data_IF_041401815348
#
_entry.id   IF_041401815348
#
_cell.length_a   1.000
_cell.length_b   1.000
_cell.length_c   1.000
_cell.angle_alpha   90.00
_cell.angle_beta   90.00
_cell.angle_gamma   90.00
#
_symmetry.space_group_name_H-M   'P 1'
#
loop_
_entity.id
_entity.type
_entity.pdbx_description
1 polymer ?
#
# COMPACT_ATOMS: atom_id res chain seq x y z
N UNK A 1 -15.67 13.83 3.92
CA UNK A 1 -14.95 12.40 4.22
C UNK A 1 -14.58 12.29 5.46
N UNK A 2 -14.22 13.10 6.51
CA UNK A 2 -14.21 13.05 8.17
C UNK A 2 -15.26 12.51 8.56
N UNK A 3 -16.81 13.16 7.92
CA UNK A 3 -17.59 12.41 8.31
C UNK A 3 -18.41 11.44 8.51
N UNK A 4 -17.71 10.64 7.04
CA UNK A 4 -17.78 9.19 6.95
C UNK A 4 -17.29 8.17 8.07
N UNK A 5 -15.94 8.78 8.59
CA UNK A 5 -15.58 8.20 9.93
C UNK A 5 -15.44 8.35 10.95
N UNK A 6 -16.22 9.46 11.40
CA UNK A 6 -16.86 9.89 12.58
C UNK A 6 -17.56 8.54 12.91
N UNK A 7 -17.29 7.93 14.67
CA UNK A 7 -17.44 6.85 15.63
C UNK A 7 -17.33 5.66 15.09
N UNK A 8 -17.01 5.19 13.70
CA UNK A 8 -16.62 4.07 13.14
C UNK A 8 -15.48 3.84 14.19
N UNK A 9 -16.04 1.84 13.98
CA UNK A 9 -14.97 1.03 14.40
C UNK A 9 -14.18 0.85 12.90
N UNK A 10 -12.72 1.29 12.90
CA UNK A 10 -11.81 0.34 11.83
C UNK A 10 -10.79 -0.51 12.11
N UNK A 11 -11.08 -1.83 11.75
CA UNK A 11 -9.97 -2.37 12.03
C UNK A 11 -8.85 -2.62 11.17
N UNK A 12 -7.82 -1.91 11.46
CA UNK A 12 -6.51 -2.33 10.23
C UNK A 12 -5.15 -3.69 10.87
N UNK A 13 -5.20 -4.41 9.94
CA UNK A 13 -4.03 -5.52 10.02
C UNK A 13 -3.27 -5.11 9.42
N UNK A 14 -1.72 -5.37 10.30
CA UNK A 14 -0.37 -4.63 10.18
C UNK A 14 -0.50 -3.32 10.52
N UNK A 15 -1.14 -2.97 11.44
CA UNK A 15 -1.15 -1.63 12.49
C UNK A 15 -0.12 -1.50 13.13
N UNK A 16 0.59 -1.87 13.01
CA UNK A 16 2.04 -1.67 13.49
C UNK A 16 3.30 -1.07 12.58
N UNK A 17 3.23 -1.55 11.63
CA UNK A 17 3.38 -1.20 10.03
C UNK A 17 3.78 0.48 10.02
N UNK A 18 4.36 1.01 9.00
CA UNK A 18 4.49 2.21 8.77
C UNK A 18 3.17 2.96 8.53
N UNK A 19 2.58 2.58 7.78
CA UNK A 19 1.45 2.95 7.09
C UNK A 19 0.30 2.96 8.11
N UNK A 20 0.42 1.89 8.76
CA UNK A 20 -0.71 1.18 9.99
C UNK A 20 -0.61 2.36 11.02
N UNK A 21 0.39 2.92 11.40
CA UNK A 21 0.72 3.60 12.58
C UNK A 21 0.26 4.97 12.05
N UNK A 22 0.49 5.62 11.22
CA UNK A 22 -0.36 6.65 10.38
C UNK A 22 -1.80 6.54 10.31
N UNK A 23 -2.34 5.78 9.78
CA UNK A 23 -3.46 5.37 9.49
C UNK A 23 -4.50 5.74 10.92
N UNK A 24 -3.77 4.92 12.36
CA UNK A 24 -4.21 5.09 13.04
C UNK A 24 -4.39 6.44 13.93
N UNK A 25 -3.39 7.22 13.36
CA UNK A 25 -3.02 8.80 14.01
C UNK A 25 -3.89 9.06 13.34
N UNK A 26 -4.34 9.50 12.32
CA UNK A 26 -5.26 9.91 11.09
C UNK A 26 -6.88 9.66 11.17
N UNK A 27 -7.07 8.35 11.65
CA UNK A 27 -8.43 7.89 12.07
C UNK A 27 -9.06 8.33 13.23
N UNK A 28 -8.01 8.32 14.02
CA UNK A 28 -8.69 8.67 16.03
C UNK A 28 -8.73 10.47 15.81
N UNK A 29 -8.04 11.05 14.83
CA UNK A 29 -8.18 12.18 14.78
C UNK A 29 -9.82 12.57 14.13
N UNK A 30 -9.71 11.63 13.23
CA UNK A 30 -11.85 11.83 12.71
C UNK A 30 -12.48 11.33 13.43
N UNK A 31 -11.95 10.93 14.81
CA UNK A 31 -13.28 10.56 15.61
C UNK A 31 -13.04 8.81 15.71
N UNK A 32 -12.97 8.40 15.18
CA UNK A 32 -13.14 6.56 14.87
C UNK A 32 -12.18 5.64 15.91
N UNK A 33 -12.60 4.83 16.52
CA UNK A 33 -12.19 3.78 17.14
C UNK A 33 -11.49 2.94 16.51
N UNK A 34 -10.05 2.38 16.50
CA UNK A 34 -8.94 1.84 15.65
C UNK A 34 -8.86 0.70 16.78
N UNK A 35 -8.76 -0.44 16.26
CA UNK A 35 -8.28 -1.86 16.35
C UNK A 35 -7.66 -2.25 15.58
N UNK A 36 -6.29 -2.19 16.46
CA UNK A 36 -5.11 -2.88 15.44
C UNK A 36 -4.79 -4.42 15.51
N UNK A 37 -4.56 -5.43 14.74
CA UNK A 37 -4.28 -6.57 14.59
C UNK A 37 -2.94 -6.40 13.79
N UNK A 38 -2.20 -7.23 14.81
CA UNK A 38 -0.70 -7.05 14.57
C UNK A 38 0.01 -8.87 15.47
N UNK A 39 0.67 -9.15 14.94
CA UNK A 39 1.75 -9.95 15.70
C UNK A 39 2.55 -9.45 16.65
N UNK A 40 3.16 -8.73 16.56
CA UNK A 40 4.12 -7.63 17.39
C UNK A 40 3.54 -7.67 18.39
N UNK A 41 3.58 -7.98 19.81
CA UNK A 41 2.84 -7.55 21.19
C UNK A 41 3.87 -6.23 21.63
N UNK A 42 4.84 -6.60 21.69
CA UNK A 42 6.10 -5.03 22.11
C UNK A 42 5.88 -3.97 20.84
N UNK A 43 5.44 -3.89 19.54
CA UNK A 43 5.39 -2.47 18.93
C UNK A 43 3.77 -1.93 19.45
N UNK A 44 2.87 -2.81 18.99
CA UNK A 44 1.59 -2.71 20.13
C UNK A 44 2.12 -2.20 21.23
N UNK A 45 2.77 -2.47 22.22
CA UNK A 45 2.64 -1.60 23.55
C UNK A 45 3.66 -0.72 23.63
N UNK A 46 4.15 -0.55 22.84
CA UNK A 46 5.58 0.86 22.33
C UNK A 46 4.44 1.66 21.78
N UNK A 47 4.10 1.65 20.68
CA UNK A 47 3.23 2.61 19.73
C UNK A 47 1.61 3.23 20.39
N UNK A 48 0.99 2.21 21.00
CA UNK A 48 -0.81 2.57 21.74
C UNK A 48 -0.52 2.04 23.06
N UNK A 49 0.18 1.57 23.61
CA UNK A 49 0.29 0.92 25.41
C UNK A 49 -1.23 1.78 25.89
N UNK A 50 -0.91 3.20 25.78
CA UNK A 50 -1.36 4.25 27.16
C UNK A 50 -2.74 4.64 26.43
N UNK A 51 -3.27 4.45 25.04
CA UNK A 51 -4.21 4.80 24.08
C UNK A 51 -5.33 4.21 24.50
N UNK A 52 -6.06 5.16 25.29
CA UNK A 52 -7.28 4.04 25.70
C UNK A 52 -8.56 4.09 24.38
N UNK A 53 -8.14 4.64 23.38
CA UNK A 53 -8.86 4.48 21.90
C UNK A 53 -8.15 3.52 21.14
N UNK A 54 -7.29 3.00 21.29
CA UNK A 54 -6.63 2.03 20.45
C UNK A 54 -6.90 0.45 21.04
N UNK A 55 -7.43 -0.17 20.59
CA UNK A 55 -8.22 -1.65 20.75
C UNK A 55 -6.48 -2.50 20.63
N UNK A 56 -5.74 -3.24 21.20
CA UNK A 56 -4.85 -3.97 21.11
C UNK A 56 -5.39 -5.04 20.40
N UNK A 57 -4.97 -6.06 19.45
CA UNK A 57 -5.58 -7.04 19.42
C UNK A 57 -4.17 -8.05 18.61
N UNK A 58 -3.45 -9.56 19.87
CA UNK A 58 -2.43 -9.88 19.20
C UNK A 58 -2.84 -11.06 18.16
N UNK A 59 -2.36 -11.06 16.69
CA UNK A 59 -2.93 -12.10 16.11
C UNK A 59 -2.21 -12.19 14.83
N UNK A 60 -2.35 -13.17 14.07
CA UNK A 60 -1.50 -13.60 12.78
C UNK A 60 -3.21 -13.43 11.71
N UNK A 61 -2.87 -13.12 10.67
CA UNK A 61 -3.89 -12.98 9.39
C UNK A 61 -4.04 -14.63 9.17
N UNK A 62 -2.80 -15.49 9.38
CA UNK A 62 -2.70 -16.43 8.82
C UNK A 62 -4.23 -17.65 9.73
N UNK A 63 -4.22 -16.99 10.92
CA UNK A 63 -5.40 -17.85 11.70
C UNK A 63 -6.55 -17.29 11.54
N UNK A 64 -6.96 -18.26 10.53
CA UNK A 64 -8.30 -17.54 10.30
C UNK A 64 -9.42 -17.40 11.66
N UNK A 65 -9.07 -18.56 12.23
CA UNK A 65 -9.84 -18.52 13.98
C UNK A 65 -10.48 -17.27 14.61
N UNK A 66 -8.87 -17.03 14.45
CA UNK A 66 -8.44 -15.37 15.61
C UNK A 66 -8.99 -14.44 15.09
N UNK A 67 -8.72 -13.79 13.62
CA UNK A 67 -9.47 -13.15 13.44
C UNK A 67 -11.01 -13.02 12.59
N UNK A 68 -11.52 -14.02 12.98
CA UNK A 68 -12.86 -14.43 12.79
C UNK A 68 -13.26 -13.41 14.07
N UNK A 69 -12.97 -14.45 14.92
CA UNK A 69 -13.46 -13.91 16.78
C UNK A 69 -13.11 -12.56 17.54
N UNK A 70 -12.28 -11.98 16.55
CA UNK A 70 -11.69 -10.62 16.41
C UNK A 70 -12.81 -9.81 16.36
N UNK A 71 -13.10 -9.84 14.79
CA UNK A 71 -14.54 -9.29 14.01
C UNK A 71 -15.61 -9.21 14.77
N UNK A 72 -15.96 -10.68 15.20
CA UNK A 72 -16.81 -10.96 15.58
C UNK A 72 -17.55 -10.56 17.12
N UNK A 73 -16.08 -10.07 17.88
CA UNK A 73 -16.16 -9.32 19.63
C UNK A 73 -16.36 -7.90 19.45
N UNK A 74 -15.61 -7.40 18.09
CA UNK A 74 -15.33 -5.52 17.99
C UNK A 74 -16.24 -5.78 17.47
N UNK A 75 -16.86 -6.03 16.05
CA UNK A 75 -17.61 -5.77 14.86
C UNK A 75 -17.31 -4.40 14.39
N UNK A 76 -16.26 -4.11 13.58
CA UNK A 76 -15.71 -3.21 13.09
C UNK A 76 -16.68 -2.74 11.85
N UNK A 77 -16.55 -1.58 11.53
CA UNK A 77 -17.22 -1.16 10.64
C UNK A 77 -16.43 -1.42 8.96
N UNK A 78 -15.64 -1.05 8.81
CA UNK A 78 -14.49 -0.96 8.23
C UNK A 78 -13.02 -1.99 8.73
N UNK A 79 -12.30 -2.43 7.45
CA UNK A 79 -11.13 -3.25 7.93
C UNK A 79 -10.37 -2.32 6.72
N UNK A 80 -9.15 -2.40 7.17
CA UNK A 80 -8.31 -2.24 6.36
C UNK A 80 -6.57 -3.00 6.29
N UNK A 81 -7.12 -3.92 5.54
CA UNK A 81 -5.96 -4.60 5.56
C UNK A 81 -4.33 -4.50 5.02
N UNK A 82 -3.66 -4.34 5.66
CA UNK A 82 -2.05 -4.08 5.47
C UNK A 82 -1.12 -4.78 6.06
N UNK A 83 -1.44 -5.91 6.93
CA UNK A 83 -0.70 -7.57 6.84
C UNK A 83 -0.17 -7.96 5.84
N UNK A 84 1.09 -7.54 5.64
CA UNK A 84 1.47 -8.48 4.44
C UNK A 84 3.55 -8.75 4.67
N UNK A 85 3.78 -9.68 3.95
CA UNK A 85 5.16 -9.98 3.70
C UNK A 85 5.62 -9.05 2.54
N UNK A 86 6.28 -7.87 2.49
CA UNK A 86 6.52 -7.05 1.30
C UNK A 86 8.15 -6.94 1.15
N UNK A 87 9.27 -7.64 1.42
CA UNK A 87 10.62 -7.60 0.66
C UNK A 87 10.84 -8.65 -0.65
N UNK A 88 11.46 -8.48 -1.65
CA UNK A 88 10.94 -9.15 -2.36
C UNK A 88 11.96 -10.31 -2.72
N UNK A 89 13.27 -10.15 -2.05
CA UNK A 89 14.60 -10.89 -2.17
C UNK A 89 14.23 -12.02 -1.17
N UNK A 90 13.32 -11.79 0.27
CA UNK A 90 13.04 -13.03 0.81
C UNK A 90 11.78 -13.78 0.44
N UNK A 91 10.66 -13.19 -0.36
CA UNK A 91 9.79 -13.69 -0.81
C UNK A 91 9.86 -14.68 -1.90
N UNK A 92 11.00 -14.36 -2.52
CA UNK A 92 12.12 -15.30 -3.72
C UNK A 92 12.34 -16.81 -3.18
N UNK A 93 12.88 -16.57 -2.01
CA UNK A 93 13.86 -17.47 -1.04
C UNK A 93 12.50 -18.57 -0.20
N UNK A 94 11.60 -17.50 0.01
CA UNK A 94 10.15 -18.37 0.93
C UNK A 94 9.04 -17.72 0.57
N UNK A 95 8.51 -18.55 -0.82
CA UNK A 95 7.56 -18.45 -1.44
C UNK A 95 6.38 -18.96 -0.40
N UNK A 96 6.10 -20.07 0.06
CA UNK A 96 5.32 -20.81 0.92
C UNK A 96 5.06 -19.90 1.96
N UNK A 97 6.15 -19.20 2.71
CA UNK A 97 5.46 -17.95 3.65
C UNK A 97 4.99 -16.54 2.76
N UNK A 98 5.24 -16.38 1.45
CA UNK A 98 4.45 -15.75 0.87
C UNK A 98 3.01 -15.78 0.58
N UNK A 99 2.97 -16.75 0.37
CA UNK A 99 1.31 -17.69 -0.06
C UNK A 99 0.89 -17.67 1.17
N UNK A 100 0.79 -18.11 2.32
CA UNK A 100 0.11 -18.35 4.17
C UNK A 100 -0.04 -16.71 3.97
N UNK A 101 0.93 -16.11 4.35
CA UNK A 101 0.45 -14.74 4.58
C UNK A 101 -0.07 -13.78 3.79
N UNK A 102 0.25 -13.75 2.52
CA UNK A 102 -0.19 -12.33 1.39
C UNK A 102 -1.37 -13.32 0.97
N UNK A 103 -1.60 -14.39 0.26
CA UNK A 103 -2.59 -14.76 0.01
C UNK A 103 -3.70 -15.24 0.51
N UNK A 104 -3.57 -16.76 1.39
CA UNK A 104 -4.39 -17.23 2.50
C UNK A 104 -4.92 -16.57 3.81
N UNK A 105 -3.46 -15.33 4.00
CA UNK A 105 -4.34 -14.60 5.26
C UNK A 105 -5.21 -13.22 4.12
N UNK A 106 -4.96 -12.42 3.01
CA UNK A 106 -6.10 -11.50 2.95
C UNK A 106 -7.15 -12.83 2.67
N UNK A 107 -7.22 -13.79 2.09
CA UNK A 107 -8.43 -14.94 2.08
C UNK A 107 -9.20 -14.72 3.71
N UNK A 108 -8.95 -15.07 4.27
CA UNK A 108 -8.95 -15.25 5.63
C UNK A 108 -9.58 -14.05 6.50
N UNK A 109 -9.02 -13.05 6.18
CA UNK A 109 -9.33 -11.65 6.68
C UNK A 109 -10.99 -11.03 5.36
N UNK A 110 -11.02 -11.63 4.60
CA UNK A 110 -12.13 -11.57 3.56
C UNK A 110 -13.16 -12.36 4.10
N UNK A 111 -12.99 -13.40 3.94
CA UNK A 111 -13.91 -14.16 5.10
C UNK A 111 -14.34 -13.97 6.20
N UNK A 112 -13.79 -13.78 7.04
CA UNK A 112 -14.08 -12.89 8.34
C UNK A 112 -14.85 -11.23 8.17
N UNK A 113 -14.24 -10.77 7.32
CA UNK A 113 -15.21 -9.59 7.07
C UNK A 113 -16.56 -10.36 6.68
N UNK A 114 -16.60 -11.02 5.63
CA UNK A 114 -18.30 -11.12 5.22
C UNK A 114 -18.95 -12.24 6.58
N UNK A 115 -18.45 -12.56 7.04
CA UNK A 115 -19.20 -13.56 8.11
C UNK A 115 -19.09 -12.84 9.37
N UNK A 116 -18.86 -11.18 9.85
CA UNK A 116 -19.27 -10.29 10.61
C UNK A 116 -19.77 -8.97 10.05
N UNK A 117 -20.53 -9.30 8.96
CA UNK A 117 -21.18 -7.81 8.42
C UNK A 117 -20.12 -6.92 8.45
N UNK A 118 -18.86 -6.71 7.80
CA UNK A 118 -18.35 -5.28 7.56
C UNK A 118 -18.19 -4.49 6.60
N UNK A 119 -19.04 -3.72 6.37
CA UNK A 119 -19.43 -2.75 5.27
C UNK A 119 -18.14 -2.58 4.59
N UNK A 120 -17.27 -2.42 4.58
CA UNK A 120 -16.49 -2.05 3.43
C UNK A 120 -14.93 -2.91 3.96
N UNK A 121 -13.75 -3.51 3.48
CA UNK A 121 -13.04 -4.39 3.66
C UNK A 121 -12.14 -3.81 2.41
N UNK A 122 -10.96 -2.90 2.62
CA UNK A 122 -9.73 -3.03 1.90
C UNK A 122 -8.66 -2.96 1.93
N UNK A 123 -7.92 -4.31 0.77
CA UNK A 123 -6.76 -4.41 0.59
C UNK A 123 -5.88 -3.66 0.23
N UNK A 124 -4.56 -3.49 1.13
CA UNK A 124 -3.58 -2.35 0.26
C UNK A 124 -2.57 -3.76 -0.35
N UNK A 125 -2.80 -3.09 -1.36
CA UNK A 125 -1.88 -3.82 -2.80
C UNK A 125 -0.26 -3.09 -3.63
N UNK A 126 0.14 -3.09 -4.18
CA UNK A 126 1.39 -2.79 -4.79
C UNK A 126 1.46 -2.25 -6.04
N UNK A 127 2.30 -1.65 -6.75
CA UNK A 127 2.66 -1.35 -8.20
C UNK A 127 2.68 -2.75 -8.87
N UNK A 128 3.38 -3.67 -8.21
CA UNK A 128 4.13 -4.64 -8.53
C UNK A 128 3.23 -5.78 -8.37
N UNK A 129 1.90 -5.41 -8.44
CA UNK A 129 1.06 -6.75 -8.50
C UNK A 129 0.06 -6.36 -9.82
N UNK A 130 0.56 -4.85 -10.37
CA UNK A 130 0.73 -4.68 -12.19
C UNK A 130 1.30 -6.01 -12.75
N UNK A 131 1.37 -6.97 -13.70
CA UNK A 131 2.30 -7.70 -14.51
C UNK A 131 2.88 -7.86 -13.64
N UNK A 132 3.32 -8.71 -12.60
CA UNK A 132 3.78 -9.14 -11.56
C UNK A 132 4.66 -9.69 -12.82
N UNK A 133 6.05 -10.03 -11.73
CA UNK A 133 7.68 -10.81 -12.51
C UNK A 133 8.16 -11.48 -10.76
N UNK A 134 7.64 -11.08 -10.10
CA UNK A 134 8.08 -11.92 -8.94
C UNK A 134 7.34 -12.15 -7.91
N UNK A 135 7.56 -13.07 -6.83
CA UNK A 135 6.50 -14.46 -5.65
C UNK A 135 5.63 -12.85 -5.18
N UNK A 136 6.26 -11.72 -4.61
CA UNK A 136 5.71 -11.17 -3.84
C UNK A 136 4.56 -10.13 -4.90
N UNK A 137 4.84 -9.77 -6.57
CA UNK A 137 3.98 -9.19 -7.04
C UNK A 137 3.06 -9.88 -7.26
N UNK A 138 3.13 -11.00 -7.63
CA UNK A 138 2.25 -12.86 -7.74
C UNK A 138 0.87 -12.54 -6.73
N UNK A 139 1.78 -12.30 -5.40
CA UNK A 139 0.90 -12.92 -4.73
C UNK A 139 -0.17 -11.43 -4.28
N UNK A 140 0.46 -10.83 -4.35
CA UNK A 140 -0.98 -9.39 -4.36
C UNK A 140 -1.26 -9.33 -5.59
N UNK A 141 -1.05 -9.74 -6.36
CA UNK A 141 -2.39 -9.74 -7.65
C UNK A 141 -3.29 -10.86 -7.53
N UNK A 142 -3.04 -11.96 -6.64
CA UNK A 142 -3.88 -12.96 -6.72
C UNK A 142 -4.86 -12.53 -5.66
N UNK A 143 -4.41 -11.81 -4.08
CA UNK A 143 -4.76 -11.22 -3.30
C UNK A 143 -6.02 -9.90 -4.14
N UNK A 144 -5.68 -9.24 -4.89
CA UNK A 144 -6.76 -8.69 -5.57
C UNK A 144 -7.69 -9.26 -6.05
N UNK A 145 -7.78 -10.28 -6.42
CA UNK A 145 -8.57 -10.66 -7.28
C UNK A 145 -9.32 -11.46 -6.33
N UNK A 146 -8.86 -12.40 -5.34
CA UNK A 146 -9.57 -12.71 -4.03
C UNK A 146 -10.51 -11.77 -3.49
N UNK A 147 -9.99 -10.31 -3.44
CA UNK A 147 -10.83 -9.23 -3.18
C UNK A 147 -12.28 -8.72 -4.35
N UNK A 148 -11.85 -8.42 -5.39
CA UNK A 148 -12.79 -8.82 -6.33
C UNK A 148 -13.63 -9.92 -6.38
N UNK A 149 -13.64 -11.25 -6.21
CA UNK A 149 -14.01 -11.96 -6.28
C UNK A 149 -15.38 -12.42 -4.91
N UNK A 150 -14.58 -11.80 -3.64
CA UNK A 150 -15.41 -11.73 -2.61
C UNK A 150 -16.09 -10.85 -2.63
N UNK A 151 -15.77 -9.57 -3.48
CA UNK A 151 -17.42 -8.39 -3.71
C UNK A 151 -18.42 -9.23 -4.61
N UNK A 152 -17.93 -10.03 -5.50
CA UNK A 152 -18.70 -10.37 -6.83
C UNK A 152 -19.60 -11.47 -5.80
N UNK A 153 -19.59 -12.22 -4.92
CA UNK A 153 -20.49 -13.24 -4.34
C UNK A 153 -20.85 -12.25 -2.81
N UNK A 154 -20.42 -11.29 -2.26
CA UNK A 154 -20.79 -10.90 -1.20
C UNK A 154 -22.33 -9.93 -1.67
N UNK A 155 -23.28 -10.12 -0.66
CA UNK A 155 -24.07 -9.15 -0.89
C UNK A 155 -24.49 -8.33 -0.03
N UNK A 156 -23.39 -7.94 1.58
CA UNK A 156 -23.20 -6.70 2.65
C UNK A 156 -22.36 -6.19 2.58
N UNK A 157 -21.11 -6.85 2.44
CA UNK A 157 -19.53 -6.26 2.77
C UNK A 157 -19.18 -5.87 0.79
N UNK A 158 -18.90 -4.64 1.06
CA UNK A 158 -17.88 -4.02 -0.26
C UNK A 158 -16.24 -4.25 -0.03
N UNK A 159 -15.49 -5.08 -0.81
CA UNK A 159 -14.58 -5.36 -1.32
C UNK A 159 -13.60 -4.27 -2.24
N UNK A 160 -12.47 -4.05 -2.11
CA UNK A 160 -11.75 -3.36 -2.93
C UNK A 160 -10.53 -3.14 -2.46
N UNK A 161 -9.25 -2.54 -3.62
CA UNK A 161 -7.74 -3.53 -3.45
C UNK A 161 -7.25 -1.54 -3.94
N UNK A 162 -5.56 -1.29 -3.27
CA UNK A 162 -5.52 -0.35 -3.24
C UNK A 162 -3.74 -0.40 -4.04
N UNK A 163 -3.45 -0.25 -5.46
CA UNK A 163 -2.20 -0.29 -5.93
C UNK A 163 -1.74 1.01 -5.47
N UNK A 164 -0.33 1.49 -4.58
CA UNK A 164 0.58 2.38 -5.18
C UNK A 164 1.72 1.84 -5.02
N UNK A 165 2.67 2.94 -5.33
CA UNK A 165 4.50 2.85 -5.13
C UNK A 165 4.94 2.22 -4.56
N UNK A 166 6.33 3.28 -4.07
CA UNK A 166 7.33 3.14 -3.65
C UNK A 166 6.65 4.24 -2.50
N UNK A 167 6.83 4.23 -0.73
CA UNK A 167 6.56 5.28 0.04
C UNK A 167 7.79 5.56 0.56
N UNK A 168 8.38 6.83 0.33
CA UNK A 168 9.22 7.21 0.75
C UNK A 168 9.18 7.20 3.07
N UNK A 169 10.53 6.74 3.05
CA UNK A 169 10.96 6.59 4.44
C UNK A 169 9.58 5.57 5.27
N UNK A 170 9.43 4.71 4.09
CA UNK A 170 8.95 3.32 5.10
C UNK A 170 10.33 1.79 5.37
N UNK A 171 9.50 1.65 6.49
CA UNK A 171 10.55 0.80 7.02
C UNK A 171 11.11 -0.05 6.46
N UNK A 172 12.40 -0.38 5.92
CA UNK A 172 13.13 -1.25 4.93
C UNK A 172 12.79 -0.62 3.48
N UNK A 173 12.66 0.52 3.34
CA UNK A 173 13.00 1.50 1.81
C UNK A 173 14.21 1.17 1.36
N UNK A 174 14.69 1.76 0.17
CA UNK A 174 15.78 2.12 0.06
C UNK A 174 16.34 2.91 0.12
N UNK A 175 15.43 4.55 -0.41
CA UNK A 175 15.99 5.82 0.31
C UNK A 175 17.24 6.04 2.24
N UNK A 176 15.90 5.74 3.08
CA UNK A 176 16.47 5.92 4.46
C UNK A 176 17.75 5.24 4.49
N UNK A 177 17.88 4.32 3.60
CA UNK A 177 19.19 3.23 3.69
C UNK A 177 20.13 3.99 2.98
N UNK A 178 20.05 4.88 1.76
CA UNK A 178 20.68 5.02 1.01
C UNK A 178 21.37 6.47 1.97
N UNK A 179 20.39 7.50 2.45
CA UNK A 179 20.87 8.77 3.58
C UNK A 179 21.18 7.96 4.39
N UNK A 180 21.60 7.21 5.13
CA UNK A 180 22.32 6.53 6.39
C UNK A 180 23.63 6.28 5.99
N UNK A 181 23.78 5.48 4.72
CA UNK A 181 24.88 4.69 4.09
C UNK A 181 26.04 5.95 3.73
N UNK A 182 25.48 6.95 3.16
CA UNK A 182 26.03 8.23 2.74
C UNK A 182 26.52 9.20 4.13
N UNK A 183 25.47 9.05 5.38
CA UNK A 183 26.46 9.68 6.58
C UNK A 183 27.14 9.10 6.76
N UNK A 184 26.53 7.76 7.07
CA UNK A 184 28.31 6.79 7.23
C UNK A 184 29.30 6.58 6.13
N UNK A 185 29.60 7.63 5.72
CA UNK A 185 30.77 8.09 4.61
C UNK A 185 30.61 6.69 3.67
N UNK A 186 30.13 5.86 3.50
CA UNK A 186 29.56 4.23 2.62
C UNK A 186 29.23 4.99 1.19
N UNK A 187 29.51 4.01 0.23
CA UNK A 187 28.84 4.22 -0.96
C UNK A 187 27.54 3.74 -1.15
N UNK A 188 27.13 4.04 -2.38
CA UNK A 188 25.50 3.72 -2.56
C UNK A 188 25.41 2.65 -3.11
N UNK A 189 24.68 1.13 -3.33
CA UNK A 189 25.03 0.26 -4.36
C UNK A 189 23.80 0.47 -4.70
N UNK A 190 23.59 0.16 -6.56
CA UNK A 190 22.71 0.74 -7.04
C UNK A 190 22.81 -0.17 -7.96
N UNK A 191 21.50 -0.91 -8.05
CA UNK A 191 20.87 -2.30 -9.70
C UNK A 191 21.40 -1.62 -10.67
N UNK A 192 20.72 -0.44 -10.92
CA UNK A 192 21.02 0.34 -12.46
C UNK A 192 20.51 1.61 -12.42
N UNK A 193 20.70 2.51 -12.85
CA UNK A 193 20.49 4.02 -13.48
C UNK A 193 19.46 4.09 -14.01
N UNK A 194 19.03 3.41 -15.09
CA UNK A 194 18.01 3.15 -15.82
C UNK A 194 17.00 3.36 -15.21
N UNK A 195 16.92 2.10 -13.48
CA UNK A 195 15.13 2.12 -13.32
C UNK A 195 14.74 3.97 -13.09
N UNK A 196 13.61 3.41 -13.09
CA UNK A 196 12.55 4.27 -12.80
C UNK A 196 11.50 3.87 -11.24
N UNK A 197 11.08 4.61 -10.70
CA UNK A 197 10.18 4.43 -9.43
C UNK A 197 9.17 5.73 -9.04
N UNK A 198 7.70 4.80 -9.03
CA UNK A 198 6.76 5.88 -8.42
C UNK A 198 7.56 5.67 -6.67
N UNK A 199 7.23 7.21 -6.25
CA UNK A 199 7.37 7.94 -5.38
C UNK A 199 6.09 8.93 -4.28
N UNK A 200 5.35 8.67 -3.26
CA UNK A 200 5.07 9.38 -2.87
C UNK A 200 5.17 9.18 -0.80
N UNK A 201 4.61 10.18 0.14
CA UNK A 201 4.84 10.35 1.36
C UNK A 201 4.07 9.46 1.77
N UNK A 202 4.21 9.00 3.20
CA UNK A 202 3.27 8.30 3.88
C UNK A 202 2.12 8.70 4.03
N UNK A 203 1.65 10.31 4.50
CA UNK A 203 0.58 10.97 4.08
C UNK A 203 -0.25 10.98 3.08
N UNK A 204 0.51 10.90 1.83
CA UNK A 204 -0.22 11.06 0.51
C UNK A 204 -0.54 9.28 0.68
N UNK A 205 -0.06 8.19 1.17
CA UNK A 205 -0.70 6.75 0.95
C UNK A 205 -1.54 6.69 2.04
N UNK A 206 -1.89 7.50 3.22
CA UNK A 206 -3.24 7.39 4.13
C UNK A 206 -4.47 8.23 3.31
N UNK A 207 -3.69 9.62 2.86
CA UNK A 207 -5.05 10.02 1.94
C UNK A 207 -5.68 8.87 0.82
N UNK A 208 -4.87 8.51 0.42
CA UNK A 208 -4.89 7.52 -1.03
C UNK A 208 -6.13 6.37 -0.78
N UNK A 209 -5.25 5.42 0.26
CA UNK A 209 -6.34 4.61 1.26
C UNK A 209 -7.59 4.54 1.68
N UNK A 210 -7.47 6.09 2.40
CA UNK A 210 -8.71 6.49 2.72
C UNK A 210 -9.95 7.00 2.27
N UNK A 211 -9.72 7.93 0.93
CA UNK A 211 -10.50 8.33 -0.44
C UNK A 211 -10.74 6.53 -0.85
N UNK A 212 -9.94 5.72 -0.99
CA UNK A 212 -10.32 5.07 -1.42
C UNK A 212 -11.57 4.05 -1.28
N UNK A 213 -11.36 3.59 0.19
CA UNK A 213 -12.45 3.26 0.97
C UNK A 213 -14.04 4.28 1.42
N UNK A 214 -13.41 5.41 0.99
CA UNK A 214 -14.46 6.07 0.80
C UNK A 214 -15.35 6.00 -0.45
N UNK A 215 -14.54 6.46 -1.95
CA UNK A 215 -15.51 5.77 -2.80
C UNK A 215 -15.74 4.59 -3.13
N UNK A 216 -15.16 3.42 -2.59
CA UNK A 216 -15.49 1.82 -2.53
C UNK A 216 -17.17 1.60 -2.97
N UNK A 217 -17.33 1.27 -4.22
CA UNK A 217 -18.81 0.37 -4.49
C UNK A 217 -18.22 -0.61 -4.90
N UNK A 218 -17.49 -1.41 -4.83
CA UNK A 218 -17.28 -3.02 -4.66
C UNK A 218 -16.41 -3.33 -6.38
N UNK A 219 -15.17 -4.41 -5.96
CA UNK A 219 -14.57 -5.25 -6.38
C UNK A 219 -13.37 -4.18 -7.05
N UNK A 220 -13.17 -2.82 -7.03
CA UNK A 220 -11.98 -1.84 -7.77
C UNK A 220 -10.66 -2.24 -6.85
N UNK A 221 -10.08 -2.08 -8.40
CA UNK A 221 -8.65 -1.19 -7.89
C UNK A 221 -8.27 0.42 -7.90
N UNK A 222 -7.74 0.52 -7.32
CA UNK A 222 -7.56 2.35 -6.97
C UNK A 222 -6.23 2.18 -6.83
N UNK A 223 -6.11 3.24 -7.30
CA UNK A 223 -4.50 3.94 -7.84
C UNK A 223 -4.22 5.27 -7.83
N UNK A 224 -3.43 5.83 -7.01
CA UNK A 224 -2.76 7.24 -6.85
C UNK A 224 -2.59 7.70 -7.97
N UNK A 225 -2.33 9.20 -8.48
CA UNK A 225 -2.07 9.38 -9.49
C UNK A 225 -0.57 10.42 -9.06
N UNK A 226 0.60 9.36 -9.01
CA UNK A 226 1.78 9.73 -8.43
C UNK A 226 3.02 10.22 -9.74
N UNK A 227 3.99 11.12 -9.24
CA UNK A 227 5.28 11.18 -9.85
C UNK A 227 5.55 9.83 -10.06
N UNK A 228 5.93 9.46 -10.87
CA UNK A 228 8.16 8.61 -10.63
C UNK A 228 9.33 9.92 -10.88
N UNK A 229 9.71 9.01 -10.45
CA UNK A 229 11.48 9.36 -11.06
C UNK A 229 12.37 8.52 -11.16
N UNK A 230 13.64 8.77 -12.29
CA UNK A 230 14.65 8.30 -12.66
C UNK A 230 15.56 8.09 -11.43
N UNK A 231 16.05 6.86 -11.24
CA UNK A 231 16.83 6.21 -9.96
C UNK A 231 18.32 7.44 -9.86
N UNK A 232 18.74 8.02 -11.37
CA UNK A 232 19.74 9.01 -11.53
C UNK A 232 19.27 10.05 -10.55
N UNK A 233 18.19 10.52 -11.06
CA UNK A 233 17.28 12.00 -10.13
C UNK A 233 16.89 11.92 -8.77
N UNK A 234 16.70 10.30 -7.87
CA UNK A 234 16.44 10.49 -6.84
C UNK A 234 18.24 10.29 -6.04
N UNK A 235 19.14 9.25 -6.56
CA UNK A 235 20.48 9.83 -5.98
C UNK A 235 20.89 11.32 -5.91
N UNK A 236 20.94 11.81 -7.23
CA UNK A 236 21.03 13.41 -6.93
C UNK A 236 20.52 14.41 -6.22
N UNK A 237 19.06 14.01 -5.89
CA UNK A 237 18.37 14.59 -4.77
C UNK A 237 18.93 14.41 -3.43
N UNK A 238 19.20 12.85 -2.94
CA UNK A 238 19.62 12.42 -2.03
C UNK A 238 21.04 12.82 -1.47
N UNK A 239 22.34 12.90 -2.09
CA UNK A 239 23.48 13.74 -2.65
C UNK A 239 22.88 15.02 -1.83
N UNK A 240 22.22 15.90 -3.16
CA UNK A 240 22.00 17.14 -2.47
C UNK A 240 21.14 17.69 -1.15
N UNK A 241 20.47 16.70 -0.70
CA UNK A 241 19.87 16.87 0.88
C UNK A 241 20.98 16.36 1.95
N UNK A 242 22.17 15.55 1.56
CA UNK A 242 22.72 15.43 2.27
C UNK A 242 24.43 16.13 2.86
N UNK A 243 24.24 16.93 1.70
CA UNK A 243 25.38 17.98 1.24
C UNK A 243 26.82 17.04 0.80
N UNK A 244 26.66 16.21 0.17
CA UNK A 244 27.93 15.50 -0.42
C UNK A 244 27.68 14.91 -1.67
N UNK A 245 28.17 15.79 -2.51
CA UNK A 245 27.98 15.55 -4.09
C UNK A 245 29.14 14.55 -4.63
N UNK A 246 30.04 14.35 -4.03
CA UNK A 246 31.05 13.24 -3.90
C UNK A 246 31.19 11.80 -3.94
N UNK A 247 29.94 11.53 -3.11
CA UNK A 247 29.53 9.84 -2.73
C UNK A 247 29.66 9.46 -3.76
N UNK A 248 30.59 7.88 -4.11
CA UNK A 248 30.37 7.02 -5.26
C UNK A 248 29.17 6.28 -4.81
N UNK A 249 29.07 5.54 -6.41
CA UNK A 249 27.43 5.15 -6.64
C UNK A 249 28.21 3.31 -7.02
N UNK A 250 28.11 2.27 -6.54
CA UNK A 250 28.42 1.21 -7.43
C UNK A 250 27.27 0.41 -7.51
N UNK A 251 27.66 0.26 -9.39
CA UNK A 251 26.79 -0.78 -9.94
C UNK A 251 26.51 -1.88 -9.62
N UNK A 252 25.59 -2.63 -8.58
CA UNK A 252 25.37 -4.13 -8.52
C UNK A 252 24.54 -5.12 -9.31
N UNK A 253 24.01 -4.89 -10.82
CA UNK A 253 23.05 -5.22 -11.28
C UNK A 253 21.85 -5.35 -10.78
N UNK A 254 20.50 -5.30 -11.65
CA UNK A 254 19.07 -5.95 -11.60
C UNK A 254 18.73 -7.47 -10.63
N UNK A 255 18.45 -7.66 -9.59
CA UNK A 255 18.37 -8.11 -8.96
C UNK A 255 17.14 -9.43 -9.76
N UNK A 256 17.17 -10.20 -8.99
CA UNK A 256 16.20 -11.53 -9.63
C UNK A 256 14.83 -11.00 -9.09
N UNK A 257 13.75 -10.64 -10.22
CA UNK A 257 12.10 -10.28 -9.39
C UNK A 257 12.20 -8.60 -9.85
N UNK A 258 13.48 -7.76 -10.06
CA UNK A 258 12.88 -6.43 -10.11
C UNK A 258 12.97 -5.95 -11.45
N UNK A 259 11.97 -4.92 -11.54
CA UNK A 259 11.43 -4.31 -13.08
C UNK A 259 12.37 -3.58 -13.10
N UNK A 260 12.71 -2.75 -14.66
CA UNK A 260 13.74 -1.60 -15.07
C UNK A 260 12.31 -0.27 -14.59
N UNK A 261 10.95 -0.46 -15.05
CA UNK A 261 9.90 0.46 -15.17
C UNK A 261 9.04 -0.06 -14.17
N UNK A 262 8.09 0.30 -13.04
CA UNK A 262 6.96 0.02 -12.63
C UNK A 262 5.52 0.04 -13.11
N UNK A 263 4.74 -0.38 -13.33
CA UNK A 263 3.21 -0.58 -13.39
C UNK A 263 2.11 -0.04 -12.83
N UNK A 264 1.73 0.71 -12.56
CA UNK A 264 0.32 0.50 -11.58
C UNK A 264 -0.93 0.16 -12.56
N UNK A 265 -1.12 0.77 -13.79
CA UNK A 265 -1.99 0.82 -14.79
C UNK A 265 -1.76 -0.42 -15.76
N UNK A 266 -2.07 -1.22 -16.23
CA UNK A 266 -1.52 -1.89 -17.57
C UNK A 266 -2.70 -1.49 -18.50
N UNK A 267 -2.29 -1.26 -20.31
CA UNK A 267 -3.26 -1.20 -21.18
C UNK A 267 -4.00 -2.29 -21.20
N UNK A 268 -4.45 -3.21 -20.44
CA UNK A 268 -5.68 -4.12 -20.82
C UNK A 268 -6.66 -3.71 -19.47
N UNK A 269 -6.45 -2.71 -18.48
CA UNK A 269 -6.80 -2.20 -17.81
C UNK A 269 -7.33 -0.65 -17.62
N UNK A 270 -7.58 -0.42 -18.90
CA UNK A 270 -7.59 1.14 -19.25
C UNK A 270 -9.21 1.25 -19.90
N UNK A 271 -9.19 0.13 -20.45
CA UNK A 271 -10.98 0.13 -20.98
C UNK A 271 -12.18 0.46 -19.78
N UNK A 272 -11.44 -0.30 -18.57
CA UNK A 272 -12.44 -0.20 -17.48
C UNK A 272 -11.76 0.84 -16.19
N UNK A 273 -11.38 1.72 -16.57
CA UNK A 273 -10.76 2.50 -15.74
C UNK A 273 -10.98 3.97 -15.88
N UNK A 274 -11.26 4.64 -14.47
CA UNK A 274 -12.49 6.13 -14.12
C UNK A 274 -11.75 6.60 -13.20
N UNK A 275 -11.93 7.96 -13.05
CA UNK A 275 -11.23 8.84 -12.51
C UNK A 275 -12.51 9.06 -11.43
N UNK A 276 -12.47 8.73 -9.85
CA UNK A 276 -13.63 9.55 -9.06
C UNK A 276 -12.75 10.50 -8.74
N UNK A 277 -11.76 10.56 -8.46
CA UNK A 277 -11.04 12.07 -7.62
C UNK A 277 -9.79 12.47 -8.79
N UNK A 278 -9.21 13.92 -8.48
CA UNK A 278 -8.36 13.86 -9.54
C UNK A 278 -7.25 13.88 -9.50
N UNK A 279 -6.58 13.17 -7.99
CA UNK A 279 -5.89 12.11 -7.19
C UNK A 279 -5.66 11.31 -7.33
N UNK A 280 -6.99 9.84 -7.90
CA UNK A 280 -7.11 9.04 -7.49
C UNK A 280 -7.82 8.38 -9.06
N UNK A 281 -7.27 7.21 -9.48
CA UNK A 281 -7.95 6.52 -10.08
C UNK A 281 -8.56 5.24 -10.00
N UNK A 282 -9.47 4.76 -10.57
CA UNK A 282 -10.13 3.46 -10.02
C UNK A 282 -10.16 2.49 -11.66
N UNK A 283 -10.14 1.39 -11.14
CA UNK A 283 -10.14 -0.10 -11.98
C UNK A 283 -11.19 -0.53 -11.34
N UNK A 284 -12.12 -0.34 -12.31
CA UNK A 284 -13.47 -1.29 -12.24
C UNK A 284 -13.59 -2.54 -13.00
N UNK A 285 -13.88 -3.83 -11.55
CA UNK A 285 -13.94 -4.93 -12.15
C UNK A 285 -15.12 -5.82 -13.56
N UNK A 286 -14.29 -5.85 -14.69
CA UNK A 286 -14.69 -6.82 -15.81
C UNK A 286 -16.12 -7.28 -15.18
N UNK A 287 -15.79 -8.32 -14.79
CA UNK A 287 -17.45 -9.14 -14.12
C UNK A 287 -17.53 -8.75 -13.10
N UNK A 288 -18.98 -8.25 -13.10
CA UNK A 288 -19.32 -7.72 -11.97
C UNK A 288 -20.88 -7.34 -11.88
N UNK A 289 -21.61 -7.76 -10.57
CA UNK A 289 -22.85 -7.29 -11.13
C UNK A 289 -23.61 -6.13 -10.46
N UNK A 290 -22.69 -5.22 -10.16
CA UNK A 290 -22.64 -4.20 -9.34
C UNK A 290 -22.86 -3.05 -10.35
N UNK A 291 -23.50 -1.84 -10.52
CA UNK A 291 -23.45 -0.92 -11.64
C UNK A 291 -22.78 0.35 -10.74
N UNK A 292 -21.49 0.59 -10.60
CA UNK A 292 -20.91 1.67 -10.40
C UNK A 292 -20.69 2.84 -10.74
N UNK A 293 -21.26 4.06 -9.80
CA UNK A 293 -21.81 5.53 -10.00
C UNK A 293 -20.49 6.01 -10.18
N UNK A 294 -19.71 6.04 -11.04
CA UNK A 294 -18.78 6.41 -11.54
C UNK A 294 -18.51 6.90 -13.06
N UNK A 295 -18.63 8.30 -13.17
CA UNK A 295 -19.39 9.11 -14.58
C UNK A 295 -17.83 9.55 -15.27
N UNK A 296 -16.86 10.11 -14.77
CA UNK A 296 -15.84 10.33 -15.40
C UNK A 296 -14.52 9.11 -15.99
N UNK A 297 -14.56 9.01 -16.82
CA UNK A 297 -13.42 7.73 -17.68
C UNK A 297 -12.77 8.32 -17.50
N UNK A 298 -11.30 7.48 -17.58
CA UNK A 298 -9.93 7.59 -17.47
C UNK A 298 -9.59 7.66 -19.01
N UNK A 299 -9.19 8.83 -19.68
CA UNK A 299 -8.44 9.07 -21.52
C UNK A 299 -7.26 8.98 -21.35
N UNK A 300 -6.56 8.52 -20.63
CA UNK A 300 -5.21 8.85 -20.43
C UNK A 300 -4.41 7.42 -21.28
N UNK A 301 -2.91 7.37 -21.15
CA UNK A 301 -2.53 6.52 -21.39
C UNK A 301 -2.34 5.31 -20.16
N UNK A 302 -1.92 3.98 -20.31
CA UNK A 302 -1.01 3.24 -19.60
C UNK A 302 -0.40 4.38 -18.36
N UNK A 303 -0.18 3.50 -17.12
CA UNK A 303 0.41 4.54 -15.92
C UNK A 303 1.87 3.94 -15.67
N UNK A 304 2.50 3.78 -16.34
CA UNK A 304 4.35 3.30 -16.44
C UNK A 304 4.98 4.30 -15.67
N UNK A 305 5.48 3.67 -14.80
CA UNK A 305 6.47 4.47 -14.02
C UNK A 305 7.54 5.45 -15.05
N UNK A 306 7.83 5.04 -16.79
CA UNK A 306 8.92 5.40 -17.59
C UNK A 306 8.32 6.79 -17.90
N UNK A 307 7.30 6.52 -18.57
CA UNK A 307 6.31 8.00 -18.55
C UNK A 307 5.91 9.09 -18.19
N UNK A 308 5.57 8.87 -17.17
CA UNK A 308 5.20 10.05 -16.04
C UNK A 308 6.28 10.36 -15.20
N UNK A 309 7.65 10.35 -15.81
CA UNK A 309 9.05 10.51 -14.56
C UNK A 309 8.67 11.97 -14.67
N UNK A 310 9.20 12.49 -13.93
CA UNK A 310 9.51 13.92 -13.12
C UNK A 310 10.96 13.91 -13.01
N UNK A 311 11.82 14.62 -13.62
CA UNK A 311 13.22 15.17 -13.83
C UNK A 311 13.98 16.34 -12.93
N UNK A 312 12.78 16.87 -12.25
CA UNK A 312 12.81 17.74 -11.38
C UNK A 312 13.79 17.62 -9.94
N UNK A 313 15.32 17.59 -10.06
CA UNK A 313 15.80 17.53 -8.83
C UNK A 313 15.23 18.14 -7.29
N UNK A 314 14.91 19.67 -7.48
CA UNK A 314 14.34 20.22 -6.46
C UNK A 314 13.27 19.59 -6.23
N UNK A 315 12.14 19.64 -6.21
CA UNK A 315 10.68 18.96 -6.33
C UNK A 315 11.07 17.86 -5.59
N UNK A 316 11.88 16.95 -6.01
CA UNK A 316 11.90 15.33 -5.94
C UNK A 316 12.73 15.82 -3.93
N UNK A 317 13.78 16.92 -3.53
CA UNK A 317 14.14 17.10 -2.69
C UNK A 317 13.34 17.44 -1.57
N UNK A 318 12.03 18.47 -1.88
CA UNK A 318 10.93 18.48 -1.50
C UNK A 318 10.29 17.35 -0.86
N UNK A 319 10.14 16.75 -1.98
CA UNK A 319 9.33 15.61 -1.30
C UNK A 319 10.43 14.25 -0.33
N UNK A 320 11.52 14.19 -1.09
CA UNK A 320 11.96 13.22 0.37
C UNK A 320 12.33 14.07 1.52
N UNK A 321 12.76 15.46 2.08
CA UNK A 321 12.43 16.09 3.02
C UNK A 321 11.24 15.52 3.66
N UNK A 322 9.96 16.34 3.28
CA UNK A 322 8.42 16.02 3.23
C UNK A 322 8.38 14.39 4.07
N UNK A 323 8.61 13.29 3.42
CA UNK A 323 8.59 12.07 3.69
C UNK A 323 9.78 11.73 4.34
N UNK A 324 10.62 12.02 4.67
CA UNK A 324 11.22 11.50 6.00
C UNK A 324 10.99 12.07 7.37
N UNK A 325 10.18 13.34 7.17
CA UNK A 325 9.88 14.13 8.63
C UNK A 325 8.58 13.62 8.85
N UNK A 326 7.82 13.10 8.56
CA UNK A 326 6.52 11.85 8.53
C UNK A 326 7.02 10.78 9.42
#
# INVERSE_FOLDING_TARGET
MIDFYKDKKILITGGTGSLGKLLVKVLKSFGSKVIVYSRDERKQALLFGNDPEVVRVIGDVRDFKKIDVTMKRHKPDYVIHAGALKRIDDMEFYPDECVKTNINGSENVAIASQNNDVKKCILISTDKACQPVNVYGSSKFIAERIFTNYDYNSSSTIFASVRYGNVIASRGSFIPTWVAAIEEGKHMDVTSMKMTRFLFTLNDAVETVLKSLYYAEGGEVFIPKINSFKLEVIINAIKKLVNKDDVETTIIGIRPGEKLHEDMLATTELPFTYQPDEKLLTIVPQYTKKKHSYSVKYTGREFNSSLHNNDDVNNLCELIKRGLSE
#
